data_IF_328457656205
#
_entry.id   IF_328457656205
#
_cell.length_a   1.000
_cell.length_b   1.000
_cell.length_c   1.000
_cell.angle_alpha   90.00
_cell.angle_beta   90.00
_cell.angle_gamma   90.00
#
_symmetry.space_group_name_H-M   'P 1'
#
loop_
_entity.id
_entity.type
_entity.pdbx_description
1 polymer ?
#
# COMPACT_ATOMS: atom_id res chain seq x y z
N UNK A 1 -2.26 -19.17 3.42
CA UNK A 1 -3.15 -17.68 2.72
C UNK A 1 -4.32 -18.33 1.79
N UNK A 2 -5.38 -17.92 2.27
CA UNK A 2 -6.94 -18.57 1.56
C UNK A 2 -6.55 -18.53 0.40
N UNK A 3 -7.92 -18.80 -0.96
CA UNK A 3 -7.68 -18.82 -2.13
C UNK A 3 -8.07 -17.61 -2.12
N UNK A 4 -9.15 -16.87 -1.19
CA UNK A 4 -9.73 -15.27 -1.56
C UNK A 4 -9.03 -14.38 -1.28
N UNK A 5 -7.89 -14.56 -0.24
CA UNK A 5 -7.03 -13.49 0.10
C UNK A 5 -6.01 -13.03 -1.73
N UNK A 6 -5.70 -14.55 -1.97
CA UNK A 6 -4.80 -14.68 -2.42
C UNK A 6 -5.52 -14.49 -4.51
N UNK A 7 -6.74 -14.28 -4.55
CA UNK A 7 -7.37 -13.83 -5.68
C UNK A 7 -7.62 -12.53 -5.38
N UNK A 8 -7.63 -11.75 -4.38
CA UNK A 8 -8.14 -10.18 -4.02
C UNK A 8 -6.37 -9.53 -4.52
N UNK A 9 -5.71 -10.05 -3.65
CA UNK A 9 -4.12 -9.59 -4.12
C UNK A 9 -3.50 -9.93 -5.85
N UNK A 10 -4.13 -10.82 -6.14
CA UNK A 10 -3.47 -10.90 -7.50
C UNK A 10 -4.27 -10.20 -8.39
N UNK A 11 -5.58 -9.61 -8.26
CA UNK A 11 -6.79 -8.73 -9.16
C UNK A 11 -5.99 -7.20 -8.45
N UNK A 12 -5.36 -6.72 -7.52
CA UNK A 12 -4.51 -5.78 -7.31
C UNK A 12 -3.62 -5.50 -7.51
N UNK A 13 -2.77 -6.97 -7.83
CA UNK A 13 -1.67 -6.88 -8.62
C UNK A 13 -1.39 -6.06 -9.93
N UNK A 14 -2.71 -6.65 -10.84
CA UNK A 14 -2.74 -6.85 -12.20
C UNK A 14 -3.17 -5.10 -11.72
N UNK A 15 -4.29 -4.60 -11.31
CA UNK A 15 -4.65 -3.44 -11.64
C UNK A 15 -3.15 -1.81 -10.68
N UNK A 16 -2.56 -2.26 -10.37
CA UNK A 16 -1.44 -1.73 -10.12
C UNK A 16 -0.42 -1.45 -11.02
N UNK A 17 0.16 -2.31 -11.73
CA UNK A 17 0.76 -2.56 -12.98
C UNK A 17 0.22 -2.21 -13.98
N UNK A 18 -0.80 -2.03 -14.03
CA UNK A 18 -1.90 -0.93 -15.12
C UNK A 18 -1.09 0.45 -15.60
N UNK A 19 -0.68 0.29 -17.12
CA UNK A 19 -0.23 1.76 -17.29
C UNK A 19 -1.22 2.84 -16.96
N UNK A 20 -1.03 3.53 -15.82
CA UNK A 20 -1.83 4.67 -15.66
C UNK A 20 -1.25 5.71 -17.14
N UNK A 21 -2.40 6.32 -18.14
CA UNK A 21 -1.60 7.81 -18.84
C UNK A 21 -1.08 8.39 -17.86
N UNK A 22 0.08 8.95 -18.46
CA UNK A 22 1.36 9.59 -18.04
C UNK A 22 0.25 10.82 -16.78
N UNK A 23 0.74 10.22 -15.41
CA UNK A 23 0.10 11.03 -14.06
C UNK A 23 0.85 12.43 -14.28
N UNK A 24 0.00 13.76 -15.01
CA UNK A 24 0.15 14.73 -14.61
C UNK A 24 -0.47 15.55 -13.85
N UNK A 25 -0.04 15.22 -12.48
CA UNK A 25 -0.69 15.78 -11.26
C UNK A 25 -0.58 17.25 -11.67
N UNK A 26 -2.19 17.55 -11.85
CA UNK A 26 -2.65 18.81 -11.70
C UNK A 26 -2.73 19.35 -10.35
N UNK A 27 -2.47 20.69 -9.61
CA UNK A 27 -2.84 20.73 -8.14
C UNK A 27 -4.36 21.05 -8.41
N UNK A 28 -5.15 20.90 -9.61
CA UNK A 28 -6.84 20.60 -9.24
C UNK A 28 -6.83 19.44 -9.38
N UNK A 29 -6.45 17.87 -9.14
CA UNK A 29 -6.79 16.97 -9.06
C UNK A 29 -7.53 16.24 -7.49
N UNK A 30 -8.76 15.62 -7.99
CA UNK A 30 -9.82 15.60 -7.01
C UNK A 30 -9.19 14.63 -5.80
N UNK A 31 -8.44 13.33 -5.93
CA UNK A 31 -7.65 12.66 -5.20
C UNK A 31 -6.44 12.67 -5.13
N UNK A 32 -5.93 14.00 -5.12
CA UNK A 32 -4.49 14.46 -4.35
C UNK A 32 -4.27 14.08 -3.14
N UNK A 33 -5.08 14.15 -2.23
CA UNK A 33 -5.18 14.00 -0.80
C UNK A 33 -4.73 12.52 -0.68
N UNK A 34 -6.03 11.40 -1.21
CA UNK A 34 -5.57 9.97 -1.55
C UNK A 34 -4.05 9.90 -1.96
N UNK A 35 -3.81 10.17 -3.05
CA UNK A 35 -2.06 10.21 -3.32
C UNK A 35 -1.22 10.65 -2.59
N UNK A 36 -1.30 11.69 -2.75
CA UNK A 36 -0.30 11.92 -1.20
C UNK A 36 -0.22 10.69 -0.05
N UNK A 37 -1.11 9.97 0.55
CA UNK A 37 -1.06 9.49 1.70
C UNK A 37 -0.68 8.16 1.16
N UNK A 38 -1.14 7.28 -0.23
CA UNK A 38 -0.67 6.32 -0.88
C UNK A 38 0.46 6.28 -1.07
N UNK A 39 1.29 7.51 -1.76
CA UNK A 39 2.68 7.94 -1.43
C UNK A 39 3.56 7.96 -0.20
N UNK A 40 3.03 8.51 0.69
CA UNK A 40 3.13 7.92 2.09
C UNK A 40 3.10 6.89 2.69
N UNK A 41 2.29 5.87 2.31
CA UNK A 41 2.39 4.39 2.69
C UNK A 41 3.84 3.70 2.23
N UNK A 42 3.52 4.01 1.10
CA UNK A 42 4.38 3.48 0.04
C UNK A 42 6.14 3.55 0.47
N UNK A 43 6.35 4.73 0.67
CA UNK A 43 7.52 5.58 1.45
C UNK A 43 7.84 5.11 2.46
N UNK A 44 6.64 4.86 3.98
CA UNK A 44 7.20 4.64 4.87
C UNK A 44 7.18 2.91 4.86
N UNK A 45 6.83 1.86 3.93
CA UNK A 45 6.44 0.46 3.50
C UNK A 45 8.27 -0.03 3.16
N UNK A 46 8.78 1.23 2.20
CA UNK A 46 10.13 1.04 1.62
C UNK A 46 10.91 1.09 2.77
N UNK A 47 10.89 2.20 3.66
CA UNK A 47 11.88 2.71 4.41
C UNK A 47 12.14 1.65 5.59
N UNK A 48 10.96 0.88 6.13
CA UNK A 48 10.93 -0.32 6.73
C UNK A 48 11.55 -1.45 5.99
N UNK A 49 11.12 -2.09 5.09
CA UNK A 49 11.99 -3.16 4.12
C UNK A 49 13.63 -2.55 4.23
N UNK A 50 13.67 -1.18 4.25
CA UNK A 50 15.58 -0.82 3.50
C UNK A 50 16.22 -1.11 5.24
N UNK A 51 15.10 -0.59 6.43
CA UNK A 51 16.01 -1.10 7.87
C UNK A 51 16.02 -2.70 7.80
N UNK A 52 15.37 -3.43 7.02
CA UNK A 52 15.54 -4.91 7.02
C UNK A 52 16.34 -5.43 6.49
N UNK A 53 17.02 -5.19 5.14
CA UNK A 53 17.74 -5.71 4.48
C UNK A 53 19.19 -5.70 5.04
N UNK A 54 19.69 -6.50 5.59
CA UNK A 54 21.18 -6.79 6.40
C UNK A 54 21.24 -8.14 6.29
N UNK A 55 21.92 -8.02 5.49
CA UNK A 55 22.77 -9.70 6.08
C UNK A 55 23.13 -10.12 6.94
N UNK A 56 22.75 -10.99 7.60
CA UNK A 56 22.71 -11.61 9.25
C UNK A 56 23.45 -10.64 9.89
N UNK A 57 21.84 -9.46 10.47
CA UNK A 57 22.04 -9.34 11.90
C UNK A 57 22.12 -10.25 13.03
N UNK A 58 23.26 -9.74 13.75
CA UNK A 58 23.07 -10.22 15.12
C UNK A 58 21.66 -9.97 15.71
N UNK A 59 21.35 -10.79 16.84
CA UNK A 59 20.20 -10.22 17.95
C UNK A 59 20.39 -8.76 18.35
N UNK A 60 21.51 -8.51 19.11
CA UNK A 60 21.63 -7.70 19.36
C UNK A 60 21.58 -5.97 18.74
N UNK A 61 21.57 -6.48 17.57
CA UNK A 61 21.43 -5.22 16.32
C UNK A 61 20.14 -5.39 15.72
N UNK A 62 19.34 -6.14 15.61
CA UNK A 62 17.45 -6.39 15.53
C UNK A 62 16.97 -5.79 17.00
N UNK A 63 17.73 -5.78 17.90
CA UNK A 63 16.72 -5.55 19.19
C UNK A 63 17.34 -3.60 19.44
N UNK A 64 18.30 -3.20 18.29
CA UNK A 64 18.67 -2.23 18.42
C UNK A 64 17.58 -0.96 17.54
N UNK A 65 17.15 -1.84 15.96
CA UNK A 65 16.21 -0.96 15.33
C UNK A 65 15.01 -1.53 15.53
N UNK A 66 14.51 -2.06 16.15
CA UNK A 66 13.06 -2.50 16.88
C UNK A 66 12.51 -1.18 17.10
N UNK A 67 12.41 -0.25 17.76
CA UNK A 67 12.15 1.27 17.56
C UNK A 67 11.88 1.67 16.73
N UNK A 68 13.03 1.53 15.76
CA UNK A 68 12.40 2.58 14.19
C UNK A 68 11.70 1.82 13.52
N UNK A 69 11.64 0.11 13.48
CA UNK A 69 10.60 -0.98 12.94
C UNK A 69 9.45 0.03 13.34
N UNK A 70 9.26 -0.29 14.89
CA UNK A 70 7.59 0.12 15.12
C UNK A 70 7.08 1.59 14.96
N UNK A 71 8.31 2.72 15.09
CA UNK A 71 7.69 3.80 14.52
C UNK A 71 7.60 3.71 12.74
N UNK A 72 8.40 2.76 12.21
CA UNK A 72 7.55 3.13 10.76
C UNK A 72 6.42 2.42 10.42
N UNK A 73 6.02 0.77 10.83
CA UNK A 73 5.45 0.43 11.04
C UNK A 73 4.15 1.41 11.69
N UNK A 74 4.29 1.93 13.04
CA UNK A 74 2.94 3.01 12.76
C UNK A 74 3.03 4.30 11.86
N UNK A 75 3.63 4.77 11.81
CA UNK A 75 3.48 5.67 10.32
C UNK A 75 3.02 5.04 8.78
N UNK A 76 3.03 3.57 8.73
CA UNK A 76 2.15 2.73 7.75
C UNK A 76 1.25 2.91 8.45
N UNK A 77 0.78 2.14 8.94
CA UNK A 77 -0.71 1.76 9.85
C UNK A 77 -1.61 3.10 9.98
N UNK A 78 -1.17 4.44 10.67
CA UNK A 78 -1.89 5.62 10.82
C UNK A 78 -1.86 5.69 9.03
N UNK A 79 -1.28 5.92 8.07
CA UNK A 79 -1.30 6.78 6.52
C UNK A 79 -2.36 5.41 5.91
N UNK A 80 -2.36 4.26 6.19
CA UNK A 80 -3.39 3.35 5.56
C UNK A 80 -5.01 3.30 6.10
N UNK A 81 -4.74 3.51 7.40
CA UNK A 81 -6.14 4.17 8.00
C UNK A 81 -6.49 5.32 7.88
N UNK A 82 -6.07 6.27 7.44
CA UNK A 82 -6.24 7.78 7.29
C UNK A 82 -7.15 7.34 5.51
N UNK A 83 -5.97 6.91 4.39
CA UNK A 83 -6.28 6.21 3.16
C UNK A 83 -7.21 5.64 2.82
N UNK A 84 -7.87 4.30 3.33
CA UNK A 84 -8.76 3.68 3.29
C UNK A 84 -10.07 3.77 3.12
N UNK A 85 -10.55 4.98 3.89
CA UNK A 85 -11.77 5.77 3.86
C UNK A 85 -12.23 6.28 2.81
N UNK A 86 -10.62 7.17 2.93
CA UNK A 86 -10.96 8.54 1.58
C UNK A 86 -11.68 8.19 0.47
N UNK A 87 -12.48 8.32 -0.23
CA UNK A 87 -13.30 8.13 -1.47
C UNK A 87 -12.13 8.67 -2.63
N UNK A 88 -12.08 8.04 -3.87
CA UNK A 88 -11.18 8.45 -5.18
C UNK A 88 -12.82 8.73 -5.95
N UNK A 89 -12.51 10.09 -6.63
CA UNK A 89 -13.44 10.01 -7.77
C UNK A 89 -12.62 9.75 -9.12
N UNK A 90 -11.71 9.13 -9.20
CA UNK A 90 -10.56 9.03 -10.57
C UNK A 90 -9.66 7.76 -10.62
N UNK A 91 -9.84 6.69 -11.86
CA UNK A 91 -9.27 5.98 -11.73
C UNK A 91 -7.16 6.22 -11.39
N UNK A 92 -7.01 7.15 -11.31
CA UNK A 92 -5.89 7.75 -10.74
C UNK A 92 -5.98 7.44 -9.00
N UNK A 93 -6.45 7.92 -8.04
CA UNK A 93 -7.10 7.63 -6.83
C UNK A 93 -6.92 6.34 -6.39
N UNK A 94 -7.77 5.15 -7.82
CA UNK A 94 -8.08 4.29 -7.11
C UNK A 94 -6.68 3.52 -7.55
N UNK A 95 -5.82 3.52 -9.11
CA UNK A 95 -4.09 3.37 -8.87
C UNK A 95 -3.55 3.17 -7.63
N UNK A 96 -3.66 4.81 -7.02
CA UNK A 96 -2.69 4.93 -5.81
C UNK A 96 -3.64 4.33 -4.74
N UNK A 97 -4.34 3.71 -4.45
CA UNK A 97 -4.81 2.75 -3.35
C UNK A 97 -4.53 1.50 -3.42
N UNK A 98 -4.66 1.20 -4.70
CA UNK A 98 -3.83 -0.47 -5.18
C UNK A 98 -2.43 -0.50 -5.19
N UNK A 99 -1.68 0.47 -5.27
CA UNK A 99 -0.12 0.45 -5.35
C UNK A 99 0.06 0.49 -4.27
N UNK A 100 -0.42 1.04 -2.81
CA UNK A 100 -0.17 1.27 -1.27
C UNK A 100 -0.67 0.31 -1.16
N UNK A 101 -1.57 -0.57 -1.08
CA UNK A 101 -2.20 -1.83 -0.91
C UNK A 101 -0.90 -3.18 -1.55
N UNK A 102 -0.59 -2.77 -3.08
CA UNK A 102 0.40 -3.56 -3.07
C UNK A 102 1.66 -3.69 -2.52
N UNK A 103 2.41 -2.72 -2.30
CA UNK A 103 3.12 -2.08 -1.49
C UNK A 103 3.37 -2.97 0.10
N UNK A 104 2.20 -2.53 0.63
CA UNK A 104 2.43 -3.09 2.14
C UNK A 104 1.85 -4.31 2.41
N UNK A 105 1.81 -5.08 1.00
CA UNK A 105 1.44 -6.52 0.65
C UNK A 105 3.03 -7.84 0.61
N UNK A 106 3.99 -6.52 0.63
CA UNK A 106 5.34 -7.21 0.02
C UNK A 106 5.79 -7.75 0.91
N UNK A 107 6.86 -8.54 0.46
CA UNK A 107 7.46 -10.09 0.92
C UNK A 107 8.44 -9.58 2.39
N UNK A 108 8.40 -10.62 3.33
CA UNK A 108 9.52 -10.98 3.99
C UNK A 108 11.16 -10.89 3.32
N UNK A 109 11.33 -10.32 3.45
CA UNK A 109 12.90 -9.99 2.84
C UNK A 109 13.97 -11.21 3.08
N UNK A 110 13.63 -12.02 4.25
CA UNK A 110 14.40 -13.54 4.27
C UNK A 110 13.80 -14.50 3.28
N UNK A 111 13.11 -14.45 3.34
CA UNK A 111 12.19 -15.84 2.95
C UNK A 111 11.40 -15.77 1.29
N UNK A 112 11.39 -15.04 1.28
CA UNK A 112 10.13 -14.46 0.73
C UNK A 112 8.87 -14.70 -0.02
N UNK A 113 8.68 -15.33 1.10
CA UNK A 113 7.26 -15.51 1.62
C UNK A 113 6.59 -13.89 1.81
N UNK A 114 4.92 -13.99 1.07
CA UNK A 114 4.50 -13.04 1.43
C UNK A 114 3.53 -12.61 2.56
N UNK A 115 4.17 -11.52 3.11
CA UNK A 115 3.63 -11.56 4.80
C UNK A 115 2.13 -10.25 4.18
N UNK A 116 1.12 -10.57 4.29
CA UNK A 116 0.17 -10.11 3.86
C UNK A 116 -0.37 -9.27 5.62
N UNK A 117 0.02 -8.09 5.83
CA UNK A 117 -0.45 -7.36 6.76
C UNK A 117 -2.21 -6.84 6.43
N UNK A 118 -2.83 -7.09 7.75
CA UNK A 118 -4.32 -6.52 7.25
C UNK A 118 -4.97 -5.49 7.13
N UNK A 119 -3.92 -4.39 6.75
CA UNK A 119 -4.14 -2.97 6.79
C UNK A 119 -3.73 -3.57 4.58
N UNK A 120 -2.76 -3.94 4.15
CA UNK A 120 -3.03 -4.52 2.51
C UNK A 120 -4.21 -4.91 1.95
N UNK A 121 -5.31 -6.30 3.24
CA UNK A 121 -6.60 -6.25 2.71
C UNK A 121 -7.33 -5.18 2.74
N UNK A 122 -7.81 -4.48 3.90
CA UNK A 122 -8.33 -3.15 3.69
C UNK A 122 -7.86 -2.58 2.77
N UNK A 123 -6.88 -1.87 2.52
CA UNK A 123 -6.28 -1.26 1.17
C UNK A 123 -6.37 -1.64 -0.02
N UNK A 124 -6.83 -2.82 -0.28
CA UNK A 124 -7.55 -3.73 -1.52
C UNK A 124 -8.48 -4.07 -1.46
N UNK A 125 -9.62 -4.08 -0.70
CA UNK A 125 -11.11 -3.54 -0.50
C UNK A 125 -11.30 -2.42 -0.70
N UNK A 126 -10.80 -1.56 -0.28
CA UNK A 126 -11.10 0.01 -0.77
C UNK A 126 -11.14 0.17 -2.19
N UNK A 127 -9.46 0.02 -2.52
CA UNK A 127 -9.71 0.06 -4.23
C UNK A 127 -10.75 -0.26 -5.10
N UNK A 128 -11.45 -1.36 -5.08
CA UNK A 128 -12.06 -2.14 -5.38
C UNK A 128 -13.28 -1.44 -5.27
N UNK A 129 -13.72 -1.33 -4.04
CA UNK A 129 -15.06 -0.22 -3.44
C UNK A 129 -14.96 1.06 -4.42
N UNK A 130 -13.82 1.86 -4.96
CA UNK A 130 -13.78 2.97 -5.12
C UNK A 130 -13.66 2.26 -6.64
N UNK A 131 -12.87 1.31 -7.26
CA UNK A 131 -13.03 1.22 -8.82
C UNK A 131 -14.60 0.64 -9.25
N UNK A 132 -15.78 0.13 -8.53
CA UNK A 132 -16.72 -0.07 -9.05
C UNK A 132 -17.34 1.35 -8.63
N UNK A 133 -17.51 2.19 -7.60
CA UNK A 133 -17.82 3.78 -8.02
C UNK A 133 -17.41 4.56 -9.04
N UNK A 134 -16.27 4.02 -9.34
CA UNK A 134 -15.91 5.20 -10.65
C UNK A 134 -16.16 4.76 -12.35
N UNK A 135 -16.65 3.27 -12.06
CA UNK A 135 -17.19 2.54 -12.97
C UNK A 135 -18.37 2.86 -13.44
N UNK A 136 -19.26 3.46 -12.11
CA UNK A 136 -20.44 3.32 -12.28
C UNK A 136 -20.73 4.96 -12.50
N UNK A 137 -19.86 5.16 -12.63
CA UNK A 137 -20.43 7.12 -12.60
C UNK A 137 -20.29 7.79 -11.33
N UNK A 138 -20.24 7.09 -10.00
CA UNK A 138 -20.73 7.33 -8.83
C UNK A 138 -19.50 7.98 -7.97
N UNK A 139 -18.73 8.32 -8.75
CA UNK A 139 -17.62 8.67 -7.95
C UNK A 139 -17.14 10.23 -7.98
#
# INVERSE_FOLDING_TARGET
>A
MSTARRGLLGGIAALAVSPAPGLVLSASCPDAEAIRLAEGVIEAEAACCAAHDLPTPTEEEEQARQPERDRLMGVVSERAEALAPLPVATLVGVLAKARAALAVATKDATDGEIIVHDYAEWLAYAALEDLVRVAEGEA
#
